data_IF_001203579753
#
_entry.id   IF_001203579753
#
_cell.length_a   1.000
_cell.length_b   1.000
_cell.length_c   1.000
_cell.angle_alpha   90.00
_cell.angle_beta   90.00
_cell.angle_gamma   90.00
#
_symmetry.space_group_name_H-M   'P 1'
#
loop_
_entity.id
_entity.type
_entity.pdbx_description
1 polymer ?
#
# COMPACT_ATOMS: atom_id res chain seq x y z
N UNK A 1 -40.19 -75.35 3.28
CA UNK A 1 -39.67 -74.61 4.22
C UNK A 1 -38.43 -74.55 3.88
N UNK A 2 -38.10 -73.23 3.33
CA UNK A 2 -36.60 -73.24 2.44
C UNK A 2 -35.60 -73.00 3.03
N UNK A 3 -34.52 -72.93 3.42
CA UNK A 3 -32.91 -72.72 4.11
C UNK A 3 -32.40 -71.33 3.80
N UNK A 4 -31.83 -71.16 4.32
CA UNK A 4 -30.82 -69.92 3.90
C UNK A 4 -30.51 -69.32 5.29
N UNK A 5 -28.83 -69.99 5.34
CA UNK A 5 -27.63 -69.63 6.35
C UNK A 5 -26.99 -68.46 5.87
N UNK A 6 -26.13 -67.38 6.96
CA UNK A 6 -25.52 -66.49 7.23
C UNK A 6 -24.57 -67.25 6.98
N UNK A 7 -23.17 -66.81 6.02
CA UNK A 7 -22.14 -66.39 5.92
C UNK A 7 -20.99 -65.99 6.54
N UNK A 8 -20.53 -65.61 7.78
CA UNK A 8 -19.33 -64.62 8.32
C UNK A 8 -18.25 -65.18 7.14
N UNK A 9 -17.58 -63.87 6.86
CA UNK A 9 -16.38 -63.57 6.14
C UNK A 9 -15.50 -63.34 7.18
N UNK A 10 -14.38 -64.26 7.58
CA UNK A 10 -12.81 -64.29 8.51
C UNK A 10 -12.02 -63.65 7.38
N UNK A 11 -11.26 -62.59 8.07
CA UNK A 11 -10.40 -61.49 7.39
C UNK A 11 -9.17 -61.96 7.99
N UNK A 12 -7.89 -62.61 7.33
CA UNK A 12 -6.94 -63.00 7.92
C UNK A 12 -5.89 -61.65 8.33
N UNK A 13 -5.40 -61.89 9.33
CA UNK A 13 -4.22 -60.62 10.02
C UNK A 13 -3.12 -60.75 8.95
N UNK A 14 -2.29 -59.39 9.29
CA UNK A 14 -0.72 -59.38 8.60
C UNK A 14 -0.01 -58.23 10.07
N UNK A 15 0.62 -59.36 10.16
CA UNK A 15 1.65 -59.34 11.16
C UNK A 15 3.11 -59.14 10.47
N UNK A 16 3.61 -57.91 10.27
CA UNK A 16 5.30 -57.83 10.20
C UNK A 16 5.64 -56.50 10.48
N UNK A 17 6.63 -56.77 11.67
CA UNK A 17 7.23 -55.86 12.13
C UNK A 17 8.94 -55.45 11.49
N UNK A 18 9.08 -54.04 11.43
CA UNK A 18 10.53 -53.85 11.37
C UNK A 18 10.71 -52.24 12.33
N UNK A 19 11.18 -52.57 13.24
CA UNK A 19 11.98 -52.05 13.91
C UNK A 19 12.88 -51.01 13.12
N UNK A 20 12.46 -49.85 13.11
CA UNK A 20 13.98 -49.06 12.21
C UNK A 20 14.84 -48.03 14.02
N UNK A 21 15.51 -48.39 13.81
CA UNK A 21 16.28 -47.95 15.30
C UNK A 21 17.43 -46.38 14.83
N UNK A 22 17.09 -45.75 14.35
CA UNK A 22 18.23 -45.00 14.16
C UNK A 22 18.96 -43.88 15.16
N UNK A 23 20.07 -44.26 15.16
CA UNK A 23 20.86 -43.53 16.12
C UNK A 23 20.72 -41.89 15.44
N UNK A 24 20.72 -41.54 16.37
CA UNK A 24 21.43 -39.94 16.92
C UNK A 24 22.17 -39.57 17.43
N UNK A 25 23.23 -39.69 16.50
CA UNK A 25 23.83 -38.97 17.06
C UNK A 25 23.99 -37.54 17.60
N UNK A 26 25.30 -36.77 18.52
CA UNK A 26 24.74 -36.02 19.48
C UNK A 26 24.94 -34.61 18.15
N UNK A 27 23.61 -33.80 18.50
CA UNK A 27 23.97 -32.42 18.20
C UNK A 27 24.64 -31.54 19.48
N UNK A 28 24.83 -30.68 19.37
CA UNK A 28 25.28 -29.78 20.36
C UNK A 28 24.21 -28.91 21.55
N UNK A 29 24.21 -29.06 22.55
CA UNK A 29 23.13 -27.70 23.11
C UNK A 29 23.28 -26.52 22.63
N UNK A 30 21.82 -25.62 22.73
CA UNK A 30 21.83 -24.47 21.91
C UNK A 30 22.92 -23.36 23.51
N UNK A 31 23.35 -23.86 24.19
CA UNK A 31 24.00 -23.31 25.17
C UNK A 31 25.50 -23.17 25.08
N UNK A 32 26.14 -24.18 24.27
CA UNK A 32 27.60 -24.38 23.18
C UNK A 32 28.23 -22.94 22.30
N UNK A 33 26.66 -23.03 21.52
CA UNK A 33 26.72 -21.95 20.46
C UNK A 33 27.44 -20.36 20.53
N UNK A 34 26.94 -20.20 22.25
CA UNK A 34 26.67 -18.72 22.80
C UNK A 34 27.92 -18.35 23.19
N UNK A 35 28.80 -19.29 23.89
CA UNK A 35 30.18 -18.89 24.04
C UNK A 35 31.29 -19.04 23.49
N UNK A 36 31.37 -19.39 21.63
CA UNK A 36 32.03 -19.16 20.74
C UNK A 36 32.43 -18.16 19.96
N UNK A 37 30.83 -17.19 19.90
CA UNK A 37 31.03 -15.95 19.26
C UNK A 37 31.40 -14.51 20.19
N UNK A 38 31.94 -14.47 21.54
CA UNK A 38 32.09 -13.40 21.78
C UNK A 38 33.66 -13.71 22.07
N UNK A 39 34.72 -14.05 21.13
CA UNK A 39 36.08 -13.73 21.40
C UNK A 39 36.74 -13.27 20.02
N UNK A 40 35.52 -12.81 18.90
CA UNK A 40 36.26 -11.59 18.09
C UNK A 40 36.51 -10.17 18.37
N UNK A 41 37.94 -10.30 18.97
CA UNK A 41 38.64 -8.67 19.21
C UNK A 41 38.55 -7.83 17.96
N UNK A 42 37.86 -6.79 18.09
CA UNK A 42 37.77 -5.92 16.76
C UNK A 42 39.51 -5.28 16.46
N UNK A 43 39.86 -5.73 15.36
CA UNK A 43 41.03 -4.85 14.50
C UNK A 43 41.24 -3.37 14.53
N UNK A 44 41.30 -2.06 15.22
CA UNK A 44 41.97 -0.97 14.97
C UNK A 44 41.93 -0.73 13.68
N UNK A 45 40.59 -0.12 13.23
CA UNK A 45 41.07 0.35 11.77
C UNK A 45 41.72 1.82 11.50
N UNK A 46 42.42 2.36 11.66
CA UNK A 46 43.41 3.62 11.22
C UNK A 46 42.36 4.29 10.20
N UNK A 47 41.71 5.78 10.40
CA UNK A 47 41.04 6.72 9.36
C UNK A 47 42.43 7.73 9.41
N UNK A 48 43.15 7.84 8.19
CA UNK A 48 43.43 8.77 7.90
C UNK A 48 42.71 10.30 8.22
N UNK A 49 43.17 10.99 8.30
CA UNK A 49 43.05 12.75 8.81
C UNK A 49 43.58 13.38 7.27
N UNK A 50 42.98 13.90 6.28
CA UNK A 50 42.71 14.63 5.52
C UNK A 50 42.34 16.12 5.39
N UNK A 51 43.05 17.08 6.02
CA UNK A 51 42.43 18.06 5.86
C UNK A 51 43.37 19.03 4.72
N UNK A 52 42.50 19.14 3.91
CA UNK A 52 43.05 20.61 3.32
C UNK A 52 42.39 21.25 1.76
N UNK A 53 41.98 22.15 2.11
CA UNK A 53 42.31 23.47 1.01
C UNK A 53 41.16 23.23 -0.71
N UNK A 54 40.84 23.93 -0.63
CA UNK A 54 40.50 24.98 -1.49
C UNK A 54 39.23 26.05 -1.76
N UNK A 55 40.31 27.43 -0.96
CA UNK A 55 39.42 28.48 -1.09
C UNK A 55 39.14 29.19 -2.88
N UNK A 56 38.50 29.27 -3.72
CA UNK A 56 38.34 29.83 -4.09
C UNK A 56 37.14 30.79 -5.07
N UNK A 57 37.62 31.85 -4.47
CA UNK A 57 36.49 33.18 -4.82
C UNK A 57 36.11 32.75 -6.51
N UNK A 58 34.69 32.93 -7.14
CA UNK A 58 34.73 33.80 -8.29
C UNK A 58 33.50 34.93 -8.05
N UNK A 59 33.92 36.16 -8.05
CA UNK A 59 33.33 37.02 -8.76
C UNK A 59 32.11 37.05 -9.51
N UNK A 60 31.09 37.39 -9.08
CA UNK A 60 30.09 37.46 -10.41
C UNK A 60 29.38 38.67 -10.65
N UNK A 61 29.94 39.33 -11.96
CA UNK A 61 29.09 40.51 -12.25
C UNK A 61 27.88 40.30 -12.11
N UNK A 62 27.21 42.09 -11.79
CA UNK A 62 25.85 41.98 -11.91
C UNK A 62 25.61 42.03 -13.35
N UNK A 63 24.86 41.15 -13.72
CA UNK A 63 23.96 41.24 -15.11
C UNK A 63 22.53 42.46 -14.90
N UNK A 64 23.02 43.44 -15.59
CA UNK A 64 21.82 44.72 -15.82
C UNK A 64 20.40 43.98 -16.39
N UNK A 65 19.24 44.23 -15.52
CA UNK A 65 17.76 43.95 -15.85
C UNK A 65 17.62 44.59 -17.24
N UNK A 66 16.74 44.08 -17.92
CA UNK A 66 15.93 44.90 -19.32
C UNK A 66 14.37 45.14 -18.63
N UNK A 67 14.76 46.31 -18.87
CA UNK A 67 13.58 47.63 -18.48
C UNK A 67 11.94 46.76 -18.91
N UNK A 68 10.93 47.35 -18.59
CA UNK A 68 9.24 47.13 -18.63
C UNK A 68 8.51 47.27 -19.95
N UNK A 69 7.88 46.16 -20.86
CA UNK A 69 7.53 46.42 -21.81
C UNK A 69 6.16 47.44 -21.61
N UNK A 70 5.66 48.45 -21.98
CA UNK A 70 4.25 49.22 -22.09
C UNK A 70 3.26 48.05 -22.65
N UNK A 71 2.32 47.42 -22.41
CA UNK A 71 1.00 46.89 -22.94
C UNK A 71 0.21 47.94 -24.05
N UNK A 72 0.40 47.02 -24.73
CA UNK A 72 -0.96 48.22 -26.07
C UNK A 72 -2.25 47.27 -26.22
N UNK A 73 -3.17 48.06 -26.11
CA UNK A 73 -4.16 47.66 -25.84
C UNK A 73 -5.00 46.57 -27.44
N UNK A 74 -5.73 45.77 -27.32
CA UNK A 74 -5.91 44.53 -28.35
C UNK A 74 -7.13 44.61 -28.72
N UNK A 75 -7.57 45.52 -29.63
CA UNK A 75 -8.93 45.66 -30.76
C UNK A 75 -9.75 44.48 -30.27
N UNK A 76 -11.17 44.31 -29.60
CA UNK A 76 -12.09 43.40 -29.77
C UNK A 76 -12.61 43.43 -31.22
N UNK A 77 -12.37 42.33 -31.99
CA UNK A 77 -13.49 42.26 -33.27
C UNK A 77 -14.23 41.16 -33.28
N UNK A 78 -15.49 41.06 -33.31
CA UNK A 78 -16.83 40.79 -33.53
C UNK A 78 -16.88 40.49 -34.64
N UNK A 79 -17.22 39.11 -34.97
CA UNK A 79 -18.36 38.29 -36.30
C UNK A 79 -18.47 36.82 -35.83
N UNK A 80 -19.39 36.54 -36.88
CA UNK A 80 -20.66 35.40 -36.28
C UNK A 80 -20.59 34.37 -36.52
N UNK A 81 -21.35 33.43 -36.19
CA UNK A 81 -21.99 32.60 -35.91
C UNK A 81 -22.02 30.99 -37.21
N UNK A 82 -21.84 30.28 -36.78
CA UNK A 82 -21.97 28.78 -37.51
C UNK A 82 -22.30 27.70 -36.89
N UNK A 83 -23.33 27.28 -37.46
CA UNK A 83 -23.65 26.20 -37.12
C UNK A 83 -23.36 24.99 -37.41
N UNK A 84 -23.21 24.03 -36.51
CA UNK A 84 -22.83 23.10 -36.37
C UNK A 84 -23.65 21.67 -35.43
N UNK A 85 -24.22 21.00 -36.03
CA UNK A 85 -25.48 19.70 -35.55
C UNK A 85 -24.36 18.63 -35.18
N UNK A 86 -24.66 18.70 -33.86
CA UNK A 86 -23.68 17.81 -32.84
C UNK A 86 -25.10 16.88 -32.26
N UNK A 87 -25.28 15.41 -33.29
CA UNK A 87 -26.18 14.17 -32.55
C UNK A 87 -25.91 14.47 -31.26
N UNK A 88 -26.56 13.88 -30.10
CA UNK A 88 -26.18 13.22 -29.11
C UNK A 88 -25.90 11.69 -29.17
N UNK A 89 -25.50 11.17 -28.64
CA UNK A 89 -25.40 9.74 -28.28
C UNK A 89 -26.59 9.65 -26.81
N UNK A 90 -27.30 8.57 -26.38
CA UNK A 90 -27.83 8.00 -25.65
C UNK A 90 -27.09 7.85 -24.57
N UNK A 91 -27.24 8.05 -23.53
CA UNK A 91 -26.38 7.32 -22.04
C UNK A 91 -27.13 5.88 -21.65
N UNK A 92 -26.46 5.09 -21.80
CA UNK A 92 -25.92 3.41 -21.51
C UNK A 92 -26.21 3.42 -20.32
N UNK A 93 -26.97 3.57 -19.60
CA UNK A 93 -26.80 2.94 -17.69
C UNK A 93 -25.88 1.38 -17.66
N UNK A 94 -24.69 1.82 -17.58
CA UNK A 94 -24.07 0.25 -16.95
C UNK A 94 -24.01 0.41 -15.29
N UNK A 95 -25.20 -0.33 -15.02
CA UNK A 95 -25.46 -0.75 -13.44
C UNK A 95 -23.98 -1.44 -12.88
N UNK A 96 -22.92 -1.27 -12.69
CA UNK A 96 -22.33 -1.99 -11.80
C UNK A 96 -23.29 -2.68 -10.68
N UNK A 97 -22.80 -3.89 -10.60
CA UNK A 97 -23.74 -4.51 -9.19
C UNK A 97 -22.72 -3.84 -7.42
N UNK A 98 -23.95 -3.19 -7.00
CA UNK A 98 -23.51 -2.43 -5.56
C UNK A 98 -23.15 -3.50 -4.85
N UNK A 99 -22.07 -4.25 -4.41
CA UNK A 99 -22.20 -5.19 -3.91
C UNK A 99 -22.63 -4.69 -2.31
N UNK A 100 -23.82 -5.22 -1.85
CA UNK A 100 -24.19 -5.39 -0.72
C UNK A 100 -23.75 -5.57 0.63
N UNK A 101 -23.51 -4.40 1.42
CA UNK A 101 -22.77 -4.91 2.47
C UNK A 101 -23.58 -5.71 3.69
N UNK A 102 -22.01 -7.22 3.24
CA UNK A 102 -22.36 -8.49 4.25
C UNK A 102 -21.67 -7.89 5.41
N UNK A 103 -22.24 -8.95 6.53
CA UNK A 103 -21.46 -8.53 8.00
C UNK A 103 -20.33 -9.58 8.20
N UNK A 104 -19.00 -9.37 7.87
CA UNK A 104 -18.18 -10.38 7.73
C UNK A 104 -16.78 -9.37 8.07
N UNK A 105 -16.71 -8.47 8.51
CA UNK A 105 -15.27 -7.25 8.41
C UNK A 105 -14.73 -7.80 9.38
N UNK A 106 -13.38 -8.29 9.63
CA UNK A 106 -12.56 -8.30 10.22
C UNK A 106 -12.31 -6.77 11.77
N UNK A 107 -12.79 -6.29 12.86
CA UNK A 107 -12.77 -5.25 13.36
C UNK A 107 -12.00 -4.66 13.44
N UNK A 108 -10.73 -4.96 13.01
CA UNK A 108 -9.40 -3.86 12.91
C UNK A 108 -9.32 -3.06 11.56
N UNK A 109 -10.16 -3.64 10.57
CA UNK A 109 -10.29 -3.22 9.06
C UNK A 109 -11.27 -2.11 8.73
N UNK A 110 -12.30 -1.91 9.79
CA UNK A 110 -13.02 -0.78 9.48
C UNK A 110 -13.35 -0.10 8.03
N UNK A 111 -13.59 -0.32 7.10
CA UNK A 111 -13.93 -0.15 6.36
C UNK A 111 -14.88 1.05 5.89
N UNK A 112 -14.99 1.77 7.09
CA UNK A 112 -15.89 3.34 7.11
C UNK A 112 -16.21 3.69 5.33
N UNK A 113 -17.61 3.01 4.53
CA UNK A 113 -17.60 3.85 4.06
C UNK A 113 -18.56 5.47 4.10
N UNK A 114 -17.90 6.33 4.27
CA UNK A 114 -18.06 7.67 4.50
C UNK A 114 -18.52 8.60 3.49
N UNK A 115 -20.02 9.20 3.56
CA UNK A 115 -20.40 10.78 3.22
C UNK A 115 -20.19 10.40 1.85
N UNK A 116 -21.25 11.87 1.21
CA UNK A 116 -21.83 12.20 0.09
C UNK A 116 -20.58 12.61 -0.77
N UNK A 117 -19.42 13.10 0.02
CA UNK A 117 -18.16 13.26 -1.23
C UNK A 117 -17.05 12.14 -1.51
N UNK A 118 -17.33 10.90 -1.38
CA UNK A 118 -16.82 9.73 -1.65
C UNK A 118 -16.53 9.39 -2.98
N UNK A 119 -17.27 9.80 -4.16
CA UNK A 119 -17.20 9.65 -5.33
C UNK A 119 -16.13 10.19 -5.94
N UNK A 120 -16.02 10.95 -5.57
CA UNK A 120 -14.71 11.54 -6.01
C UNK A 120 -13.12 10.87 -5.53
N UNK A 121 -12.98 9.38 -4.95
CA UNK A 121 -12.23 9.06 -4.45
C UNK A 121 -11.58 7.53 -5.11
N UNK A 122 -10.11 8.04 -5.75
CA UNK A 122 -10.06 6.87 -6.63
C UNK A 122 -9.84 5.59 -5.24
N UNK A 123 -9.09 5.69 -3.81
CA UNK A 123 -9.17 4.17 -3.27
C UNK A 123 -9.64 4.71 -1.71
N UNK A 124 -10.59 3.38 -1.12
CA UNK A 124 -11.39 2.93 0.06
C UNK A 124 -10.50 3.94 0.62
N UNK A 125 -10.96 3.94 2.27
CA UNK A 125 -10.02 4.64 3.28
C UNK A 125 -10.45 3.91 5.06
N UNK A 126 -9.53 3.36 5.12
CA UNK A 126 -9.61 2.82 6.45
C UNK A 126 -9.03 3.24 7.84
N UNK A 127 -9.84 3.59 8.75
CA UNK A 127 -9.53 3.97 10.17
C UNK A 127 -8.36 3.48 10.68
N UNK A 128 -7.49 3.49 10.51
CA UNK A 128 -6.00 2.94 10.99
C UNK A 128 -5.32 3.59 11.53
N UNK A 129 -5.23 3.19 13.21
CA UNK A 129 -4.17 3.92 13.91
C UNK A 129 -3.05 3.24 14.29
N UNK A 130 -2.57 3.85 13.75
CA UNK A 130 -0.69 3.63 13.65
C UNK A 130 -0.16 4.61 13.71
N UNK A 131 1.40 4.78 14.42
CA UNK A 131 2.25 5.36 14.26
C UNK A 131 2.97 6.07 12.98
N UNK A 132 2.87 7.05 12.28
CA UNK A 132 4.04 7.24 11.58
C UNK A 132 5.18 7.99 11.79
N UNK A 133 6.33 7.85 11.83
CA UNK A 133 7.49 8.35 11.59
C UNK A 133 7.65 8.82 10.55
N UNK A 134 8.31 10.53 10.50
CA UNK A 134 7.97 11.41 9.83
C UNK A 134 9.29 11.44 9.57
N UNK A 135 10.31 12.28 8.22
CA UNK A 135 11.51 12.98 7.90
C UNK A 135 11.57 13.66 6.65
N UNK A 136 12.28 14.90 7.17
CA UNK A 136 12.42 15.56 5.47
C UNK A 136 13.01 14.79 4.53
N UNK A 137 12.30 14.69 3.40
CA UNK A 137 12.58 13.73 1.95
C UNK A 137 13.88 14.27 1.19
N UNK A 138 14.07 16.21 1.11
CA UNK A 138 14.96 16.95 0.33
C UNK A 138 16.06 16.80 1.53
N UNK A 139 16.22 17.26 2.31
CA UNK A 139 16.80 17.80 2.84
C UNK A 139 17.52 17.52 3.95
N UNK A 140 19.31 16.63 3.81
CA UNK A 140 19.84 16.19 4.82
C UNK A 140 20.50 17.08 6.49
N UNK A 141 20.13 18.35 5.82
CA UNK A 141 20.84 19.10 7.08
C UNK A 141 19.48 19.26 7.65
N UNK A 142 18.55 19.51 7.55
CA UNK A 142 17.27 19.85 8.03
C UNK A 142 16.82 18.27 8.98
N UNK A 143 16.94 18.07 10.43
CA UNK A 143 16.80 17.53 10.86
C UNK A 143 14.87 17.58 11.60
N UNK A 144 14.04 17.30 11.03
CA UNK A 144 12.93 16.95 11.53
C UNK A 144 12.67 15.79 11.79
N UNK A 145 11.75 15.34 12.45
CA UNK A 145 11.83 13.99 12.50
C UNK A 145 10.31 14.41 13.67
N UNK A 146 9.31 13.60 13.58
CA UNK A 146 8.28 13.33 13.87
C UNK A 146 7.37 11.47 13.96
N UNK A 147 6.60 11.36 15.28
CA UNK A 147 5.96 10.38 15.26
C UNK A 147 4.59 10.88 15.78
N UNK A 148 3.76 10.46 14.44
CA UNK A 148 2.52 11.24 14.62
C UNK A 148 1.46 9.79 14.46
N UNK A 149 -0.12 10.02 15.34
CA UNK A 149 -0.91 8.85 14.81
C UNK A 149 -1.63 8.68 13.61
N UNK A 150 -1.90 8.12 13.01
CA UNK A 150 -2.77 7.95 11.91
C UNK A 150 -4.30 8.14 11.82
N UNK A 151 -4.86 9.15 11.37
CA UNK A 151 -6.82 9.43 11.66
C UNK A 151 -7.08 7.95 10.79
N UNK A 152 -6.45 8.05 9.23
CA UNK A 152 -7.37 7.25 8.32
C UNK A 152 -6.04 7.25 7.55
N UNK A 153 -6.07 5.88 6.75
CA UNK A 153 -4.93 5.25 5.44
C UNK A 153 -6.10 4.81 4.43
N UNK A 154 -5.45 5.20 3.64
CA UNK A 154 -5.90 4.65 1.65
C UNK A 154 -4.05 4.23 1.02
N UNK A 155 -4.39 3.58 0.51
CA UNK A 155 -3.32 3.39 -0.71
C UNK A 155 -2.73 4.65 -1.24
N UNK A 156 -3.55 5.73 -1.17
CA UNK A 156 -3.05 6.80 -2.34
C UNK A 156 -2.27 8.00 -1.21
N UNK A 157 -2.97 7.86 0.49
CA UNK A 157 -2.17 9.19 1.71
C UNK A 157 -3.18 8.60 2.58
N UNK A 158 -2.82 9.26 3.42
CA UNK A 158 -2.92 9.23 4.98
C UNK A 158 -3.31 10.79 5.77
N UNK A 159 -4.06 10.80 6.69
CA UNK A 159 -4.26 11.81 7.68
C UNK A 159 -3.53 11.75 8.99
N UNK A 160 -2.53 12.38 9.18
CA UNK A 160 -2.31 12.28 10.67
C UNK A 160 -2.53 13.38 11.86
N UNK A 161 -3.31 13.54 12.45
CA UNK A 161 -3.19 14.22 13.82
C UNK A 161 -2.33 14.42 14.15
N UNK A 162 -1.71 16.05 14.16
CA UNK A 162 -0.94 16.29 14.85
C UNK A 162 -0.71 18.14 15.56
N UNK A 163 0.08 18.15 16.33
CA UNK A 163 -0.37 19.57 17.07
C UNK A 163 0.50 20.89 16.57
N UNK A 164 1.02 20.87 15.48
CA UNK A 164 1.80 21.01 14.55
C UNK A 164 1.57 20.93 12.90
N UNK A 165 2.02 22.45 11.69
CA UNK A 165 1.45 22.37 10.90
C UNK A 165 2.48 22.48 10.04
N UNK A 166 3.00 21.47 8.80
CA UNK A 166 3.66 21.63 8.07
C UNK A 166 3.16 22.63 6.80
N UNK A 167 4.20 23.27 5.93
CA UNK A 167 3.53 24.07 5.14
C UNK A 167 3.13 22.81 3.74
N UNK A 168 2.23 23.37 3.27
CA UNK A 168 1.29 22.82 1.89
C UNK A 168 2.30 22.42 0.77
N UNK A 169 3.09 21.45 0.16
CA UNK A 169 3.99 21.09 -0.55
C UNK A 169 4.82 20.45 0.12
N UNK A 170 5.21 20.78 1.87
CA UNK A 170 6.19 19.98 2.26
C UNK A 170 6.58 18.28 1.58
N UNK A 171 7.70 18.09 1.31
CA UNK A 171 7.83 16.31 1.11
C UNK A 171 8.50 16.12 2.65
N UNK A 172 7.65 14.46 2.57
CA UNK A 172 8.19 13.61 3.77
C UNK A 172 8.76 12.89 3.08
N UNK A 173 9.26 11.84 3.88
CA UNK A 173 9.71 10.61 4.28
C UNK A 173 8.95 10.07 5.23
N UNK A 174 8.04 8.96 4.98
CA UNK A 174 6.77 8.36 6.24
C UNK A 174 7.31 6.35 5.55
N UNK A 175 7.16 6.21 7.47
CA UNK A 175 8.03 5.17 7.86
C UNK A 175 6.69 4.83 8.52
N UNK A 176 5.83 3.29 8.40
CA UNK A 176 5.07 3.00 9.34
C UNK A 176 4.99 1.34 9.07
N UNK A 177 4.39 1.19 10.61
CA UNK A 177 4.48 -0.34 10.51
C UNK A 177 2.43 -1.11 10.38
N UNK A 178 2.06 -1.38 9.30
CA UNK A 178 0.74 -1.80 9.52
C UNK A 178 0.11 -2.88 10.57
N UNK A 179 -1.01 -2.98 10.61
CA UNK A 179 -1.47 -3.76 11.82
C UNK A 179 -1.44 -4.91 10.95
N UNK A 180 -1.56 -5.78 11.47
CA UNK A 180 -1.06 -7.60 10.97
C UNK A 180 0.47 -7.58 10.16
N UNK A 181 0.76 -8.68 10.98
CA UNK A 181 2.38 -9.09 10.35
C UNK A 181 3.61 -7.80 10.47
N UNK A 182 3.16 -6.78 11.01
CA UNK A 182 4.14 -6.00 11.69
C UNK A 182 4.90 -5.11 10.15
N UNK A 183 4.19 -5.50 8.77
CA UNK A 183 4.69 -4.90 7.78
C UNK A 183 5.35 -3.70 7.49
N UNK A 184 6.61 -3.32 7.42
CA UNK A 184 6.27 -1.60 7.28
C UNK A 184 6.37 -1.23 5.51
N UNK A 185 6.19 -0.12 5.95
CA UNK A 185 5.34 0.66 4.94
C UNK A 185 6.59 1.98 4.69
N UNK A 186 7.23 2.58 3.82
CA UNK A 186 8.32 3.20 3.58
C UNK A 186 7.32 3.90 2.19
N UNK A 187 6.78 4.95 2.41
CA UNK A 187 6.33 6.19 1.67
C UNK A 187 7.30 7.57 1.21
N UNK A 188 7.38 8.25 0.25
CA UNK A 188 7.58 9.33 -0.24
C UNK A 188 6.17 10.07 -0.20
N UNK A 189 6.02 11.29 0.69
CA UNK A 189 4.83 11.85 0.06
C UNK A 189 4.75 13.78 0.55
N UNK A 190 3.64 14.22 0.39
CA UNK A 190 3.50 15.50 0.61
C UNK A 190 2.59 16.38 0.94
N UNK A 191 2.37 17.25 1.67
CA UNK A 191 1.34 18.04 2.60
C UNK A 191 0.45 18.17 1.24
N UNK A 192 -0.73 17.87 1.24
CA UNK A 192 -1.65 18.08 0.77
C UNK A 192 -2.91 19.24 0.88
N UNK A 193 -3.08 18.91 2.42
CA UNK A 193 -4.09 19.41 3.00
C UNK A 193 -3.40 20.13 4.32
N UNK A 194 -3.73 21.27 5.25
CA UNK A 194 -3.99 21.18 6.79
C UNK A 194 -5.37 21.41 7.53
N UNK A 195 -5.56 21.13 8.27
CA UNK A 195 -7.03 20.97 9.01
C UNK A 195 -6.38 21.91 10.35
N UNK A 196 -7.06 22.59 10.77
CA UNK A 196 -6.62 23.46 12.39
C UNK A 196 -8.25 23.37 13.16
N UNK A 197 -8.38 22.69 13.57
CA UNK A 197 -9.97 22.69 14.30
C UNK A 197 -9.62 22.68 15.97
N UNK A 198 -10.67 23.55 16.77
CA UNK A 198 -10.65 23.42 18.01
C UNK A 198 -11.63 22.85 18.82
N UNK A 199 -12.81 22.30 17.72
CA UNK A 199 -13.69 20.90 18.19
C UNK A 199 -13.20 19.68 17.34
N UNK A 200 -12.23 19.70 16.46
CA UNK A 200 -12.61 18.59 15.64
C UNK A 200 -10.93 18.20 15.46
N UNK A 201 -10.87 16.58 15.16
CA UNK A 201 -9.15 16.52 14.72
C UNK A 201 -7.76 17.62 14.20
N UNK A 202 -7.14 18.16 14.89
CA UNK A 202 -6.41 18.92 13.91
C UNK A 202 -4.92 18.04 13.42
N UNK A 203 -4.54 18.23 12.12
CA UNK A 203 -3.63 17.73 11.41
C UNK A 203 -3.32 18.37 10.15
N UNK A 204 -3.18 16.69 9.30
CA UNK A 204 -2.33 17.22 8.03
C UNK A 204 -2.72 15.99 7.02
N UNK A 205 -2.97 16.43 6.00
CA UNK A 205 -3.47 15.36 4.89
C UNK A 205 -2.35 15.26 4.15
N UNK A 206 -1.43 13.74 3.63
CA UNK A 206 -0.49 13.74 3.41
C UNK A 206 -0.78 12.91 1.93
N UNK A 207 -0.16 13.20 0.74
CA UNK A 207 -0.56 12.34 -0.49
C UNK A 207 0.68 11.40 -0.94
N UNK A 208 0.52 10.02 -1.46
CA UNK A 208 1.69 9.56 -1.53
C UNK A 208 2.50 9.58 -2.89
N UNK A 209 3.91 10.39 -2.88
CA UNK A 209 4.29 10.47 -4.80
C UNK A 209 5.05 9.07 -4.90
N UNK A 210 5.47 8.72 -4.01
CA UNK A 210 6.50 7.78 -4.49
C UNK A 210 6.87 6.21 -3.36
N UNK A 211 6.65 5.86 -3.37
CA UNK A 211 7.02 3.99 -2.95
C UNK A 211 8.11 3.10 -2.96
N UNK A 212 8.58 3.07 -1.91
CA UNK A 212 9.79 2.23 -1.80
C UNK A 212 9.67 1.14 -1.11
N UNK A 213 10.43 0.24 -1.05
CA UNK A 213 10.62 -1.23 -1.02
C UNK A 213 9.85 -1.96 -1.32
N UNK A 214 8.81 -1.80 -2.25
CA UNK A 214 7.65 -2.66 -2.65
C UNK A 214 6.26 -2.50 -1.48
N UNK A 215 6.37 -1.31 -1.09
CA UNK A 215 5.33 -0.82 -0.14
C UNK A 215 4.03 -0.72 -0.35
N UNK A 216 4.12 -0.77 -1.93
CA UNK A 216 2.87 0.33 -2.70
C UNK A 216 2.10 -1.39 -2.90
N UNK A 217 2.79 -2.55 -2.81
CA UNK A 217 2.11 -3.84 -2.58
C UNK A 217 1.64 -4.03 -1.27
N UNK A 218 2.37 -4.29 -0.31
CA UNK A 218 1.90 -4.35 0.87
C UNK A 218 0.98 -3.88 1.35
N UNK A 219 0.99 -2.59 1.05
CA UNK A 219 -0.81 -1.65 1.41
C UNK A 219 -1.64 -1.76 0.63
N UNK A 220 -1.45 -1.71 -0.45
CA UNK A 220 -2.79 -2.16 -1.06
C UNK A 220 -2.98 -3.41 -1.02
N UNK A 221 -2.67 -5.07 -0.52
CA UNK A 221 -3.03 -6.57 -0.26
C UNK A 221 -3.29 -5.77 1.07
N UNK A 222 -3.18 -5.28 2.07
CA UNK A 222 -3.57 -5.10 3.44
C UNK A 222 -5.07 -4.52 3.08
N UNK A 223 -5.38 -3.39 2.15
CA UNK A 223 -6.98 -3.00 2.15
C UNK A 223 -7.44 -3.91 1.13
N UNK A 224 -7.32 -4.60 0.03
CA UNK A 224 -7.57 -5.27 -0.94
C UNK A 224 -8.13 -6.71 -0.57
N UNK A 225 -7.28 -7.72 0.42
CA UNK A 225 -7.41 -9.18 0.73
C UNK A 225 -8.21 -9.31 1.27
N UNK A 226 -8.51 -8.11 2.62
CA UNK A 226 -9.97 -9.31 3.48
C UNK A 226 -11.48 -9.31 2.37
N UNK A 227 -11.22 -7.97 1.60
CA UNK A 227 -12.69 -7.65 0.71
C UNK A 227 -12.53 -8.93 -0.49
N UNK A 228 -11.47 -9.47 -0.40
CA UNK A 228 -11.27 -10.27 -2.22
C UNK A 228 -11.36 -11.68 -1.54
N UNK A 229 -10.87 -11.93 -0.37
CA UNK A 229 -11.23 -13.48 0.35
C UNK A 229 -12.56 -13.34 0.39
N UNK A 230 -13.37 -12.57 1.49
CA UNK A 230 -14.80 -12.49 1.04
C UNK A 230 -15.29 -12.54 0.03
N UNK A 231 -15.21 -11.78 -0.96
CA UNK A 231 -15.76 -12.52 -2.12
C UNK A 231 -15.56 -13.73 -2.91
N UNK A 232 -13.87 -14.75 -3.02
CA UNK A 232 -13.83 -15.39 -3.49
C UNK A 232 -14.31 -16.30 -2.70
N UNK A 233 -14.46 -16.51 -1.31
CA UNK A 233 -14.87 -17.34 -0.31
C UNK A 233 -16.22 -17.65 -0.65
N UNK A 234 -17.60 -16.31 -0.67
CA UNK A 234 -18.61 -16.38 -1.40
C UNK A 234 -19.18 -17.24 -2.48
N UNK A 235 -17.94 -17.14 -3.70
CA UNK A 235 -18.59 -16.83 -5.24
C UNK A 235 -17.45 -18.77 -4.93
N UNK A 236 -16.86 -19.16 -4.04
CA UNK A 236 -16.19 -21.03 -3.96
C UNK A 236 -18.02 -21.70 -3.49
N UNK A 237 -18.55 -21.04 -2.49
CA UNK A 237 -19.45 -21.80 -1.79
C UNK A 237 -21.09 -21.53 -2.72
N UNK A 238 -20.98 -20.73 -3.71
CA UNK A 238 -22.16 -20.63 -4.38
C UNK A 238 -21.60 -21.40 -5.45
N UNK A 239 -20.40 -21.80 -6.32
CA UNK A 239 -19.99 -22.50 -7.16
C UNK A 239 -20.00 -23.92 -6.76
N UNK A 240 -19.83 -24.05 -5.75
CA UNK A 240 -19.59 -25.77 -4.81
C UNK A 240 -18.17 -25.88 -5.26
N UNK A 241 -16.82 -25.48 -5.75
CA UNK A 241 -16.09 -25.74 -4.82
C UNK A 241 -15.16 -25.80 -3.95
N UNK A 242 -14.60 -26.69 -3.69
CA UNK A 242 -13.65 -26.69 -2.64
C UNK A 242 -12.43 -25.71 -2.44
N UNK A 243 -12.16 -24.88 -1.52
CA UNK A 243 -11.59 -23.65 -1.56
C UNK A 243 -10.94 -23.62 -0.38
N UNK A 244 -9.68 -24.26 -0.01
CA UNK A 244 -8.72 -24.05 1.46
C UNK A 244 -8.74 -22.59 1.28
N UNK A 245 -8.35 -22.44 2.92
CA UNK A 245 -8.37 -20.59 3.22
C UNK A 245 -6.84 -20.28 2.93
N UNK A 246 -6.12 -21.06 2.77
CA UNK A 246 -4.73 -20.75 1.53
C UNK A 246 -4.68 -20.74 0.78
N UNK A 247 -5.24 -21.48 -0.75
CA UNK A 247 -5.74 -21.18 -1.42
C UNK A 247 -6.80 -19.84 -2.13
N UNK A 248 -7.50 -19.28 -0.66
CA UNK A 248 -8.49 -18.11 -0.70
C UNK A 248 -7.04 -16.85 -0.43
N UNK A 249 -6.47 -17.07 0.42
CA UNK A 249 -5.71 -16.06 0.55
C UNK A 249 -4.37 -15.74 -0.33
N UNK A 250 -3.79 -16.77 -0.73
CA UNK A 250 -3.02 -16.62 -2.01
C UNK A 250 -3.79 -16.18 -3.62
N UNK A 251 -4.67 -16.66 -3.86
CA UNK A 251 -5.18 -15.80 -4.67
C UNK A 251 -5.78 -14.35 -4.59
N UNK A 252 -6.64 -13.98 -3.55
CA UNK A 252 -6.87 -12.71 -2.97
C UNK A 252 -5.41 -11.65 -3.18
N UNK A 253 -4.53 -12.13 -2.76
CA UNK A 253 -2.98 -11.38 -2.72
C UNK A 253 -2.62 -11.34 -3.95
N UNK A 254 -2.77 -12.10 -4.87
CA UNK A 254 -2.55 -12.38 -6.51
C UNK A 254 -3.47 -11.14 -7.15
N UNK A 255 -4.83 -11.35 -6.82
CA UNK A 255 -5.86 -10.51 -7.34
C UNK A 255 -5.22 -9.10 -7.05
N UNK A 256 -5.55 -8.59 -5.43
CA UNK A 256 -4.56 -7.47 -5.11
C UNK A 256 -3.40 -6.94 -5.81
N UNK A 257 -2.15 -7.93 -6.42
CA UNK A 257 -1.34 -7.22 -6.81
C UNK A 257 -1.51 -7.00 -8.22
N UNK A 258 -2.83 -7.66 -9.28
CA UNK A 258 -3.38 -7.33 -10.24
C UNK A 258 -3.97 -6.21 -10.50
N UNK A 259 -4.65 -5.92 -9.55
CA UNK A 259 -5.71 -4.68 -9.61
C UNK A 259 -4.73 -3.08 -9.16
N UNK A 260 -3.29 -3.83 -8.41
CA UNK A 260 -2.46 -2.56 -8.22
C UNK A 260 -1.84 -2.14 -9.91
N UNK A 261 -1.81 -3.26 -10.70
CA UNK A 261 -1.07 -2.92 -11.81
C UNK A 261 -1.69 -2.79 -12.84
N UNK A 262 -2.94 -2.76 -12.88
CA UNK A 262 -4.23 -1.75 -13.95
C UNK A 262 -4.37 -0.46 -13.03
N UNK A 263 -4.20 -0.11 -12.37
CA UNK A 263 -4.26 1.38 -11.37
C UNK A 263 -2.59 2.47 -12.15
N UNK A 264 -1.84 1.61 -12.24
CA UNK A 264 -0.08 1.93 -12.69
C UNK A 264 -0.15 1.78 -14.20
N UNK A 265 -1.43 1.24 -14.90
CA UNK A 265 -0.99 1.24 -16.21
C UNK A 265 -2.13 2.14 -17.40
N UNK A 266 -2.69 3.10 -15.86
CA UNK A 266 -4.25 3.88 -16.64
C UNK A 266 -5.36 3.57 -16.79
N UNK A 267 -5.52 2.32 -15.73
CA UNK A 267 -7.19 1.68 -16.02
C UNK A 267 -7.08 0.35 -16.57
N UNK A 268 -8.11 0.07 -17.19
CA UNK A 268 -8.66 -1.03 -17.36
C UNK A 268 -7.69 -1.44 -18.82
N UNK A 269 -7.05 -2.79 -18.54
CA UNK A 269 -6.22 -3.60 -18.99
C UNK A 269 -6.43 -3.68 -20.33
N UNK A 270 -8.12 -4.14 -20.58
CA UNK A 270 -8.56 -3.89 -22.03
C UNK A 270 -8.42 -3.08 -22.94
N UNK A 271 -8.59 -1.90 -22.07
CA UNK A 271 -8.50 -0.49 -22.96
C UNK A 271 -6.55 -0.46 -23.91
N UNK A 272 -6.20 -0.82 -23.61
CA UNK A 272 -4.59 -1.40 -23.82
C UNK A 272 -4.94 -2.42 -25.24
N UNK A 273 -5.92 -3.23 -25.46
CA UNK A 273 -5.88 -3.97 -26.69
C UNK A 273 -6.96 -3.27 -27.84
N UNK A 274 -7.77 -2.63 -27.21
CA UNK A 274 -9.27 -1.92 -27.98
C UNK A 274 -8.30 -1.33 -29.17
N UNK A 275 -7.25 -0.53 -28.60
CA UNK A 275 -6.42 0.72 -29.54
C UNK A 275 -5.74 -0.27 -30.72
N UNK A 276 -5.91 -1.23 -31.18
CA UNK A 276 -4.99 -1.91 -32.21
C UNK A 276 -5.77 -2.40 -33.15
N UNK A 277 -6.84 -2.52 -33.55
CA UNK A 277 -7.98 -2.49 -35.04
C UNK A 277 -8.46 -1.53 -35.55
#
# INVERSE_FOLDING_TARGET
MARGGKSQKKVPGRTLSASVVSERKDAPSPAQRIAAALERKPAAVAIPTTAARISQSLERKPVAAPAPRKPEPVSVSRAPALQSMQRSPAPVPARVPVIGRAAGVPKDVALKAGAKNDARRQYPRAEIHVRARLSLADDPSHVFEATLPTVNLSVGGMFLESTFFLKMGTKLLITLQLPNHGREVKVKGEVVRVESSAKATSGFALRFNEYLDGSQVILATHFLSPVLREFLAQYAKEHAFDASPQYLAHTADVLAAWELKKAELGGDVWDLFSTRS
#
